data_IF_542697554330
#
_entry.id   IF_542697554330
#
_cell.length_a   1.000
_cell.length_b   1.000
_cell.length_c   1.000
_cell.angle_alpha   90.00
_cell.angle_beta   90.00
_cell.angle_gamma   90.00
#
_symmetry.space_group_name_H-M   'P 1'
#
loop_
_entity.id
_entity.type
_entity.pdbx_description
1 polymer ?
#
# COMPACT_ATOMS: atom_id res chain seq x y z
N UNK A 1 2.27 -10.55 -12.21
CA UNK A 1 0.77 -10.48 -12.11
C UNK A 1 0.09 -9.67 -12.38
N UNK A 2 0.26 -7.94 -12.56
CA UNK A 2 -0.36 -6.97 -13.33
C UNK A 2 -0.30 -7.60 -14.75
N UNK A 3 0.83 -7.69 -15.68
CA UNK A 3 0.68 -8.69 -16.86
C UNK A 3 -0.36 -9.59 -17.04
N UNK A 4 -0.28 -10.48 -16.16
CA UNK A 4 -1.34 -11.57 -16.30
C UNK A 4 -2.99 -11.25 -16.01
N UNK A 5 -3.13 -9.89 -16.37
CA UNK A 5 -4.36 -9.37 -15.98
C UNK A 5 -4.75 -9.46 -14.53
N UNK A 6 -3.96 -9.85 -13.18
CA UNK A 6 -4.54 -9.95 -11.95
C UNK A 6 -4.08 -8.43 -11.40
N UNK A 7 -4.70 -7.80 -11.04
CA UNK A 7 -4.75 -6.32 -10.28
C UNK A 7 -4.30 -6.53 -8.97
N UNK A 8 -3.10 -5.97 -8.91
CA UNK A 8 -2.44 -5.84 -7.42
C UNK A 8 -1.76 -4.32 -7.06
N UNK A 9 -1.52 -3.84 -5.53
CA UNK A 9 -1.24 -3.33 -5.46
C UNK A 9 -0.35 -3.09 -4.53
N UNK A 10 1.10 -2.09 -4.77
CA UNK A 10 2.65 -2.45 -3.67
C UNK A 10 1.88 -1.93 -2.43
N UNK A 11 1.08 -1.90 -1.39
CA UNK A 11 2.30 -0.84 0.07
C UNK A 11 3.96 -0.83 -0.07
N UNK A 12 4.43 0.68 -0.18
CA UNK A 12 5.92 0.81 0.39
C UNK A 12 6.16 2.20 0.99
N UNK A 13 7.40 1.99 1.39
CA UNK A 13 7.93 3.40 2.13
C UNK A 13 8.71 3.71 0.39
N UNK A 14 9.15 3.17 -0.25
CA UNK A 14 9.70 3.57 -1.10
C UNK A 14 8.84 3.75 -2.82
N UNK A 15 7.71 4.88 -3.01
CA UNK A 15 7.00 5.03 -3.16
C UNK A 15 7.88 5.33 -5.17
N UNK A 16 8.76 6.66 -5.14
CA UNK A 16 9.51 6.67 -6.01
C UNK A 16 10.09 5.23 -6.91
N UNK A 17 10.52 4.62 -5.99
CA UNK A 17 11.56 3.48 -6.24
C UNK A 17 10.10 2.46 -7.39
N UNK A 18 9.40 2.45 -6.27
CA UNK A 18 8.25 1.50 -6.52
C UNK A 18 7.39 2.01 -8.38
N UNK A 19 7.10 2.74 -8.49
CA UNK A 19 7.01 3.65 -9.89
C UNK A 19 7.95 3.15 -11.04
N UNK A 20 9.36 3.68 -10.36
CA UNK A 20 10.26 3.27 -11.36
C UNK A 20 10.49 1.91 -12.06
N UNK A 21 10.41 0.71 -10.85
CA UNK A 21 10.44 -0.01 -11.85
C UNK A 21 8.65 -0.71 -12.19
N UNK A 22 7.32 0.23 -12.38
CA UNK A 22 6.25 -0.10 -13.12
C UNK A 22 5.34 -0.56 -12.34
N UNK A 23 5.49 -0.07 -10.97
CA UNK A 23 4.11 -0.56 -10.03
C UNK A 23 2.41 0.33 -10.82
N UNK A 24 1.49 0.31 -10.85
CA UNK A 24 0.59 0.50 -11.49
C UNK A 24 -0.22 1.15 -10.29
N UNK A 25 0.10 0.59 -9.22
CA UNK A 25 -0.97 1.34 -8.20
C UNK A 25 -0.31 1.28 -7.08
N UNK A 26 0.33 2.35 -6.63
CA UNK A 26 1.39 2.50 -5.01
C UNK A 26 0.63 2.94 -3.88
N UNK A 27 0.56 2.63 -2.92
CA UNK A 27 0.12 3.16 -1.63
C UNK A 27 1.41 3.39 -0.62
N UNK A 28 1.64 4.65 -0.16
CA UNK A 28 2.64 4.83 0.83
C UNK A 28 2.27 4.04 2.27
N UNK A 29 3.06 3.35 2.61
CA UNK A 29 2.87 2.54 3.72
C UNK A 29 3.21 4.06 5.28
N UNK A 30 3.32 3.33 6.35
CA UNK A 30 2.85 4.51 7.50
C UNK A 30 4.23 4.82 7.73
N UNK A 31 5.42 4.15 7.57
CA UNK A 31 6.83 4.17 7.48
C UNK A 31 7.79 3.78 6.99
N UNK A 32 9.22 4.11 7.29
CA UNK A 32 10.11 3.38 6.09
C UNK A 32 10.64 1.66 7.96
N UNK A 33 10.26 1.82 9.30
CA UNK A 33 10.78 0.77 9.61
C UNK A 33 9.55 -0.09 10.02
N UNK A 34 8.29 0.75 10.10
CA UNK A 34 6.97 -0.23 10.37
C UNK A 34 6.32 -0.10 9.03
N UNK A 35 6.35 -0.73 8.07
CA UNK A 35 5.60 -0.10 6.04
C UNK A 35 4.31 -0.26 6.64
N UNK A 36 3.85 -1.14 7.68
CA UNK A 36 2.48 -1.68 7.69
C UNK A 36 1.84 -1.63 8.98
N UNK A 37 2.10 -1.36 10.39
CA UNK A 37 2.29 -0.85 11.55
C UNK A 37 2.73 0.28 12.34
N UNK A 38 2.81 0.11 13.30
CA UNK A 38 3.12 0.82 14.47
C UNK A 38 3.36 0.57 15.85
N UNK A 39 4.49 -0.14 16.18
CA UNK A 39 4.58 -0.41 17.61
C UNK A 39 4.43 -0.23 19.13
N UNK A 40 4.60 1.20 18.63
CA UNK A 40 4.66 2.07 19.85
C UNK A 40 3.61 2.46 19.84
N UNK A 41 2.15 2.31 19.03
CA UNK A 41 0.85 2.10 19.09
C UNK A 41 0.21 1.07 20.38
N UNK A 42 -1.05 1.60 20.97
CA UNK A 42 -1.38 0.25 21.34
C UNK A 42 -2.27 -1.12 20.92
N UNK A 43 -2.32 -1.72 20.90
CA UNK A 43 -2.80 -2.95 20.01
C UNK A 43 -4.11 -2.83 19.55
N UNK A 44 -5.25 -1.97 19.73
CA UNK A 44 -6.03 -1.26 19.08
C UNK A 44 -5.74 -0.72 17.59
N UNK A 45 -5.41 0.62 18.21
CA UNK A 45 -4.55 1.74 17.65
C UNK A 45 -3.69 1.09 16.35
N UNK A 46 -2.86 0.34 16.81
CA UNK A 46 -1.98 -0.74 15.80
C UNK A 46 -2.97 -1.52 14.60
N UNK A 47 -3.76 -1.92 14.98
CA UNK A 47 -4.91 -2.82 14.57
C UNK A 47 -5.60 -1.92 13.47
N UNK A 48 -6.61 -0.66 14.03
CA UNK A 48 -7.00 0.56 13.11
C UNK A 48 -6.12 0.72 12.01
N UNK A 49 -5.00 1.01 12.29
CA UNK A 49 -3.61 1.68 11.61
C UNK A 49 -3.39 0.78 10.07
N UNK A 50 -3.45 -0.79 10.37
CA UNK A 50 -3.55 -1.82 9.65
C UNK A 50 -4.93 -1.74 8.66
N UNK A 51 -6.11 -1.60 9.16
CA UNK A 51 -7.44 -1.45 8.52
C UNK A 51 -7.21 -0.98 8.15
N UNK A 52 -6.81 0.93 8.21
CA UNK A 52 -6.98 1.80 6.71
C UNK A 52 -5.85 1.46 5.76
N UNK A 53 -4.75 1.07 6.05
CA UNK A 53 -4.26 1.30 4.75
C UNK A 53 -4.38 -0.27 4.24
N UNK A 54 -4.83 -1.62 4.65
CA UNK A 54 -5.40 -2.52 3.61
C UNK A 54 -6.66 -1.71 2.85
N UNK A 55 -7.45 -0.82 3.54
CA UNK A 55 -8.50 -0.16 3.18
C UNK A 55 -8.72 0.99 1.95
N UNK A 56 -7.44 1.56 2.19
CA UNK A 56 -6.58 2.77 1.07
C UNK A 56 -6.31 1.69 -0.22
N UNK A 57 -5.50 0.19 0.25
CA UNK A 57 -5.11 -0.75 -0.98
C UNK A 57 -6.15 -1.10 -1.44
N UNK A 58 -7.47 -1.68 -1.14
CA UNK A 58 -8.53 -2.20 -1.52
C UNK A 58 -8.87 -1.15 -2.39
N UNK A 59 -9.37 -0.09 -2.41
CA UNK A 59 -9.61 0.90 -2.63
C UNK A 59 -8.85 1.24 -3.91
N UNK A 60 -7.71 1.79 -3.93
CA UNK A 60 -6.43 1.76 -5.01
C UNK A 60 -6.72 0.93 -5.94
N UNK A 61 -6.71 -0.84 -5.17
CA UNK A 61 -7.05 -1.69 -6.69
C UNK A 61 -8.46 -1.97 -7.41
N UNK A 62 -9.57 -1.32 -6.66
CA UNK A 62 -10.48 -1.17 -6.94
C UNK A 62 -10.67 -0.12 -8.25
N UNK A 63 -9.91 0.71 -8.13
CA UNK A 63 -9.62 1.81 -8.97
C UNK A 63 -9.19 1.31 -10.39
N UNK A 64 -10.19 2.03 -11.58
CA UNK A 64 -9.45 1.98 -13.00
C UNK A 64 -8.31 2.85 -13.51
N UNK A 65 -8.20 3.71 -12.26
CA UNK A 65 -6.68 4.51 -12.85
C UNK A 65 -5.29 3.99 -12.46
N UNK A 66 -5.06 3.46 -13.23
CA UNK A 66 -3.18 2.99 -12.94
C UNK A 66 -2.79 4.51 -12.87
N UNK A 67 -2.14 4.43 -11.30
CA UNK A 67 -1.66 5.98 -11.30
C UNK A 67 0.08 5.24 -12.02
N UNK A 68 -0.03 6.35 -13.32
CA UNK A 68 1.12 6.28 -14.29
C UNK A 68 1.65 8.36 -13.70
#
# INVERSE_FOLDING_TARGET
MEKAGIPVVQITSAVPIAKMVGSNRVVLGHGIVHVTGDASLSPEDEKELRRELVKKALNALQSTDKQG
#
